data_IF_017576554131
#
_entry.id   IF_017576554131
#
_cell.length_a   1.000
_cell.length_b   1.000
_cell.length_c   1.000
_cell.angle_alpha   90.00
_cell.angle_beta   90.00
_cell.angle_gamma   90.00
#
_symmetry.space_group_name_H-M   'P 1'
#
loop_
_entity.id
_entity.type
_entity.pdbx_description
1 polymer ?
#
# COMPACT_ATOMS: atom_id res chain seq x y z
N UNK A 1 15.50 -18.41 -15.00
CA UNK A 1 15.75 -17.47 -14.65
C UNK A 1 15.68 -16.48 -13.53
N UNK A 2 16.60 -16.69 -12.64
CA UNK A 2 15.62 -16.17 -11.50
C UNK A 2 16.05 -14.69 -11.63
N UNK A 3 14.37 -14.20 -10.65
CA UNK A 3 14.10 -12.76 -10.76
C UNK A 3 15.46 -12.35 -9.54
N UNK A 4 16.54 -11.13 -9.85
CA UNK A 4 16.89 -11.05 -8.73
C UNK A 4 16.11 -10.50 -7.90
N UNK A 5 15.82 -11.07 -6.59
CA UNK A 5 15.14 -10.24 -5.57
C UNK A 5 15.91 -8.96 -5.19
N UNK A 6 15.14 -8.10 -5.81
CA UNK A 6 14.84 -6.83 -5.33
C UNK A 6 14.94 -6.89 -4.29
N UNK A 7 15.49 -5.27 -3.02
CA UNK A 7 15.52 -5.47 -2.30
C UNK A 7 14.26 -3.95 -1.93
N UNK A 8 13.57 -4.36 -0.82
CA UNK A 8 12.08 -3.17 -0.77
C UNK A 8 12.60 -1.64 -1.36
N UNK A 9 13.63 -1.11 -0.60
CA UNK A 9 14.28 0.38 -0.12
C UNK A 9 14.71 0.49 -1.93
N UNK A 10 14.63 -0.31 -2.68
CA UNK A 10 15.28 -0.16 -4.59
C UNK A 10 13.86 0.01 -5.03
N UNK A 11 13.06 -0.60 -4.77
CA UNK A 11 11.51 -0.95 -5.51
C UNK A 11 10.49 0.30 -5.23
N UNK A 12 11.33 0.94 -3.76
CA UNK A 12 10.42 2.22 -3.15
C UNK A 12 11.33 3.63 -3.90
N UNK A 13 12.37 3.36 -4.07
CA UNK A 13 13.23 4.78 -4.67
C UNK A 13 12.81 4.36 -6.56
N UNK A 14 12.17 3.42 -7.13
CA UNK A 14 12.37 3.81 -7.89
C UNK A 14 10.45 4.27 -8.26
N UNK A 15 9.83 3.49 -7.33
CA UNK A 15 8.32 4.04 -7.26
C UNK A 15 8.56 5.66 -6.86
N UNK A 16 8.73 6.04 -6.27
CA UNK A 16 9.05 7.56 -5.92
C UNK A 16 9.88 8.47 -7.23
N UNK A 17 10.30 7.34 -7.69
CA UNK A 17 10.83 8.21 -9.06
C UNK A 17 10.58 8.37 -9.84
N UNK A 18 9.63 7.47 -9.99
CA UNK A 18 8.40 7.21 -11.73
C UNK A 18 7.50 8.84 -11.40
N UNK A 19 7.19 8.34 -10.04
CA UNK A 19 6.04 9.23 -9.95
C UNK A 19 5.80 11.15 -9.53
N UNK A 20 7.32 11.51 -10.05
CA UNK A 20 7.88 13.08 -9.74
C UNK A 20 7.33 13.99 -11.03
N UNK A 21 6.39 13.09 -11.79
CA UNK A 21 5.87 14.06 -12.68
C UNK A 21 4.43 13.55 -12.26
N UNK A 22 3.56 13.90 -12.23
CA UNK A 22 2.18 14.04 -11.72
C UNK A 22 1.55 13.99 -13.09
N UNK A 23 1.50 14.81 -14.01
CA UNK A 23 1.21 14.89 -15.46
C UNK A 23 1.26 13.73 -16.18
N UNK A 24 2.65 13.14 -15.71
CA UNK A 24 3.27 11.89 -16.93
C UNK A 24 2.33 10.72 -16.58
N UNK A 25 2.21 10.43 -15.25
CA UNK A 25 1.33 8.92 -14.66
C UNK A 25 -0.01 8.67 -14.33
N UNK A 26 -0.60 8.14 -14.93
CA UNK A 26 -2.08 8.25 -15.29
C UNK A 26 -2.73 6.91 -14.36
N UNK A 27 -1.12 5.78 -14.45
CA UNK A 27 -1.81 4.32 -13.48
C UNK A 27 -0.89 4.45 -12.17
N UNK A 28 -1.29 3.46 -11.36
CA UNK A 28 -0.91 3.32 -10.01
C UNK A 28 0.63 2.38 -10.52
N UNK A 29 1.33 1.99 -9.60
CA UNK A 29 2.03 0.67 -9.78
C UNK A 29 1.76 -0.30 -9.00
N UNK A 30 1.57 -2.07 -9.55
CA UNK A 30 1.32 -2.51 -9.27
C UNK A 30 2.08 -3.64 -8.54
N UNK A 31 2.02 -3.91 -7.02
CA UNK A 31 3.02 -4.94 -6.58
C UNK A 31 2.31 -5.92 -6.49
N UNK A 32 2.82 -7.14 -6.17
CA UNK A 32 2.89 -8.21 -5.65
C UNK A 32 2.89 -8.50 -3.87
N UNK A 33 2.65 -8.58 -3.20
CA UNK A 33 3.12 -8.31 -2.28
C UNK A 33 2.20 -9.95 -1.33
N UNK A 34 3.36 -10.70 -0.27
CA UNK A 34 3.10 -11.32 0.46
C UNK A 34 3.48 -11.24 2.39
N UNK A 35 3.01 -12.27 2.58
CA UNK A 35 3.11 -12.19 4.34
C UNK A 35 4.59 -13.41 4.43
N UNK A 36 5.43 -13.14 5.42
CA UNK A 36 5.96 -14.03 5.73
C UNK A 36 6.02 -15.46 5.46
N UNK A 37 5.13 -15.96 6.00
CA UNK A 37 4.46 -17.16 5.84
C UNK A 37 4.27 -17.44 4.32
N UNK A 38 4.05 -16.38 3.36
CA UNK A 38 3.61 -16.74 1.67
C UNK A 38 2.25 -16.47 1.98
N UNK A 39 1.72 -16.29 2.69
CA UNK A 39 -0.01 -15.98 2.01
C UNK A 39 -0.12 -14.65 1.38
N UNK A 40 -0.52 -14.39 0.49
CA UNK A 40 -1.19 -13.74 -0.73
C UNK A 40 -2.13 -12.99 -0.09
N UNK A 41 -2.28 -11.91 -0.53
CA UNK A 41 -3.87 -10.64 -0.13
C UNK A 41 -4.80 -11.27 -1.55
N UNK A 42 -6.09 -11.63 -1.15
CA UNK A 42 -7.01 -11.88 -2.11
C UNK A 42 -8.04 -10.71 -1.44
N UNK A 43 -8.92 -10.39 -2.67
CA UNK A 43 -10.34 -9.39 -2.90
C UNK A 43 -11.15 -10.61 -2.45
N UNK A 44 -12.23 -10.85 -1.38
CA UNK A 44 -13.29 -11.26 -1.12
C UNK A 44 -14.33 -10.44 -0.45
N UNK A 45 -15.75 -10.58 -0.46
CA UNK A 45 -16.69 -9.90 0.05
C UNK A 45 -16.36 -8.20 0.58
N UNK A 46 -15.85 -7.50 -0.03
CA UNK A 46 -15.05 -6.43 0.43
C UNK A 46 -13.91 -6.02 1.35
N UNK A 47 -13.25 -7.59 1.65
CA UNK A 47 -12.20 -7.74 2.50
C UNK A 47 -11.18 -8.12 1.86
N UNK A 48 -9.73 -7.69 2.72
CA UNK A 48 -8.63 -8.33 2.10
C UNK A 48 -8.18 -9.34 3.07
N UNK A 49 -7.80 -10.68 2.28
CA UNK A 49 -7.63 -11.67 3.31
C UNK A 49 -6.38 -12.06 2.67
N UNK A 50 -5.72 -12.34 4.27
CA UNK A 50 -4.07 -12.94 3.36
C UNK A 50 -4.31 -14.76 3.37
N UNK A 51 -4.19 -15.34 2.25
CA UNK A 51 -4.47 -16.39 2.05
C UNK A 51 -3.44 -17.71 1.72
N UNK A 52 -2.77 -18.68 1.63
CA UNK A 52 -1.89 -19.37 0.90
C UNK A 52 -2.21 -19.31 -0.61
N UNK A 53 -1.02 -18.91 -1.64
CA UNK A 53 -1.66 -19.40 -3.00
C UNK A 53 -1.70 -21.04 -3.53
N UNK A 54 -2.91 -21.78 -3.91
CA UNK A 54 -3.22 -22.70 -4.24
C UNK A 54 -3.18 -22.04 -5.45
N UNK A 55 -3.51 -23.45 -6.62
CA UNK A 55 -3.83 -22.81 -8.32
C UNK A 55 -4.73 -23.00 -8.51
N UNK A 56 -5.85 -22.26 -7.88
CA UNK A 56 -7.34 -21.54 -7.69
C UNK A 56 -7.48 -20.19 -7.27
N UNK A 57 -6.75 -20.10 -6.69
CA UNK A 57 -6.18 -18.73 -5.96
C UNK A 57 -6.07 -17.48 -7.03
N UNK A 58 -7.12 -16.28 -7.36
CA UNK A 58 -6.78 -16.02 -8.21
C UNK A 58 -5.55 -14.52 -7.93
N UNK A 59 -4.69 -14.16 -8.21
CA UNK A 59 -3.48 -13.64 -7.52
C UNK A 59 -4.19 -11.81 -7.68
N UNK A 60 -3.78 -11.59 -6.27
CA UNK A 60 -4.22 -9.64 -6.26
C UNK A 60 -3.12 -8.96 -6.31
N UNK A 61 -2.72 -8.32 -7.08
CA UNK A 61 -2.13 -7.09 -6.91
C UNK A 61 -2.78 -6.20 -6.21
N UNK A 62 -1.43 -5.37 -5.45
CA UNK A 62 -1.87 -3.87 -4.99
C UNK A 62 -1.52 -2.71 -5.95
N UNK A 63 -2.27 -2.16 -6.08
CA UNK A 63 -2.29 -0.78 -6.91
C UNK A 63 -1.29 0.19 -5.34
N UNK A 64 -0.45 1.13 -5.65
CA UNK A 64 0.62 1.51 -5.16
C UNK A 64 0.79 2.85 -5.34
N UNK A 65 0.52 4.10 -5.22
CA UNK A 65 1.40 5.90 -5.69
C UNK A 65 1.66 6.39 -3.98
N UNK A 66 3.08 7.06 -4.53
CA UNK A 66 3.46 8.17 -3.59
C UNK A 66 2.24 9.12 -2.70
N UNK A 67 2.61 9.53 -1.93
CA UNK A 67 1.82 10.22 -1.56
C UNK A 67 2.91 11.62 -0.71
N UNK A 68 2.90 12.69 -1.87
CA UNK A 68 4.14 13.83 -1.59
C UNK A 68 3.80 15.08 -0.97
N UNK A 69 2.67 14.65 -0.40
CA UNK A 69 1.68 15.75 0.85
C UNK A 69 1.94 15.43 2.06
N UNK A 70 2.57 14.37 2.21
CA UNK A 70 3.41 14.14 3.31
C UNK A 70 4.81 14.16 3.91
N UNK A 71 5.56 14.00 4.92
CA UNK A 71 6.86 14.01 4.88
C UNK A 71 7.49 12.99 4.10
N UNK A 72 8.35 13.15 3.14
CA UNK A 72 8.73 11.84 2.01
C UNK A 72 9.69 11.15 2.71
N UNK A 73 10.45 11.68 4.43
CA UNK A 73 11.22 10.92 4.83
C UNK A 73 10.92 9.63 5.76
N UNK A 74 9.30 9.49 5.58
CA UNK A 74 8.64 8.76 6.37
C UNK A 74 8.30 7.67 5.40
N UNK A 75 8.39 8.06 3.48
CA UNK A 75 8.05 7.12 2.57
C UNK A 75 6.87 6.88 2.68
N UNK A 76 5.61 7.51 2.65
CA UNK A 76 4.09 7.78 3.08
C UNK A 76 3.76 7.29 1.08
N UNK A 77 2.40 6.24 1.26
CA UNK A 77 2.13 5.52 0.20
C UNK A 77 0.48 5.64 0.04
N UNK A 78 0.00 5.73 -0.45
CA UNK A 78 -1.54 5.25 -1.48
C UNK A 78 -1.59 3.77 -1.77
N UNK A 79 -2.20 2.70 -1.29
CA UNK A 79 -2.59 1.25 -1.52
C UNK A 79 -3.87 1.32 -1.62
N UNK A 80 -4.16 0.44 -2.66
CA UNK A 80 -5.54 0.66 -2.93
C UNK A 80 -5.66 -0.94 -4.30
N UNK A 81 -6.96 -1.29 -4.82
CA UNK A 81 -6.93 -2.51 -5.92
C UNK A 81 -6.91 -1.88 -7.55
N UNK A 82 -5.91 -2.83 -7.81
CA UNK A 82 -5.76 -2.61 -9.57
C UNK A 82 -6.84 -1.99 -10.47
N UNK A 83 -7.98 -2.04 -9.47
CA UNK A 83 -9.10 -1.61 -10.61
C UNK A 83 -9.01 -0.19 -10.35
N UNK A 84 -8.45 0.20 -9.54
CA UNK A 84 -8.32 1.80 -9.02
C UNK A 84 -9.06 2.48 -7.87
N UNK A 85 -10.62 1.81 -8.39
CA UNK A 85 -12.09 2.38 -7.69
C UNK A 85 -11.79 2.12 -6.21
N UNK A 86 -11.03 1.25 -5.90
CA UNK A 86 -11.05 0.83 -4.28
C UNK A 86 -9.75 1.23 -3.55
N UNK A 87 -9.78 1.69 -2.71
CA UNK A 87 -8.89 2.23 -1.78
C UNK A 87 -8.34 2.02 -0.38
N UNK A 88 -7.33 1.02 0.55
CA UNK A 88 -7.02 0.92 1.71
C UNK A 88 -7.30 1.98 2.43
N UNK A 89 -8.02 2.22 3.72
CA UNK A 89 -7.95 3.65 4.40
C UNK A 89 -8.34 3.38 5.67
N UNK A 90 -7.59 3.50 6.78
CA UNK A 90 -7.56 3.25 8.09
C UNK A 90 -8.20 3.92 9.23
N UNK A 91 -9.53 4.10 9.77
CA UNK A 91 -10.79 4.99 10.18
C UNK A 91 -10.49 4.25 11.66
N UNK A 92 -11.42 5.24 12.58
CA UNK A 92 -11.46 4.56 13.97
C UNK A 92 -12.86 3.82 14.19
N UNK A 93 -12.91 2.88 14.55
CA UNK A 93 -14.28 1.96 14.07
C UNK A 93 -14.81 2.73 15.42
N UNK A 94 -16.31 1.89 16.05
CA UNK A 94 -17.36 2.63 16.27
C UNK A 94 -16.69 2.22 17.90
N UNK A 95 -15.37 0.85 18.86
CA UNK A 95 -15.12 0.84 19.94
C UNK A 95 -13.36 1.52 20.14
N UNK A 96 -13.71 2.42 19.01
CA UNK A 96 -12.92 3.31 18.95
C UNK A 96 -10.67 3.00 18.70
N UNK A 97 -10.98 1.59 18.10
CA UNK A 97 -10.02 1.23 17.82
C UNK A 97 -9.62 1.76 16.04
N UNK A 98 -7.83 1.79 15.49
CA UNK A 98 -7.72 1.68 14.53
C UNK A 98 -8.17 0.29 13.72
N UNK A 99 -9.26 0.79 12.73
CA UNK A 99 -9.68 -0.35 11.61
C UNK A 99 -9.72 -0.29 10.29
N UNK A 100 -8.76 -1.15 9.95
CA UNK A 100 -8.39 -1.28 7.96
C UNK A 100 -9.64 -1.25 7.30
N UNK A 101 -9.88 -1.04 6.53
CA UNK A 101 -11.51 -0.82 5.97
C UNK A 101 -10.89 -0.62 4.10
N UNK A 102 -11.71 -1.18 3.33
CA UNK A 102 -11.73 -0.82 2.06
C UNK A 102 -13.15 0.19 1.85
N UNK A 103 -12.41 1.56 0.94
CA UNK A 103 -13.42 2.22 0.72
C UNK A 103 -13.40 2.66 -1.09
N UNK A 104 -14.86 3.14 -1.51
CA UNK A 104 -15.17 3.21 -2.99
C UNK A 104 -14.49 4.55 -3.36
N UNK A 105 -13.18 4.39 -3.31
CA UNK A 105 -12.31 6.17 -4.02
C UNK A 105 -11.60 5.44 -5.28
N UNK A 106 -11.04 6.27 -6.03
CA UNK A 106 -10.32 6.53 -6.88
C UNK A 106 -8.60 6.38 -6.35
N UNK A 107 -7.72 5.76 -6.37
CA UNK A 107 -6.09 6.09 -5.82
C UNK A 107 -5.79 7.16 -6.32
N UNK A 108 -6.18 7.03 -7.66
CA UNK A 108 -5.26 8.57 -8.29
C UNK A 108 -5.64 9.87 -8.38
N UNK A 109 -6.88 10.04 -7.97
CA UNK A 109 -7.08 11.45 -7.05
C UNK A 109 -6.79 11.41 -6.40
N UNK A 110 -6.29 10.84 -5.27
CA UNK A 110 -5.72 11.15 -3.84
C UNK A 110 -4.02 11.40 -4.56
N UNK A 111 -3.62 10.69 -5.54
CA UNK A 111 -2.20 10.89 -5.88
C UNK A 111 -2.36 13.03 -6.52
N UNK A 112 -3.04 12.77 -7.54
CA UNK A 112 -3.28 14.21 -7.88
C UNK A 112 -3.20 15.54 -7.42
N UNK A 113 -4.46 15.07 -5.82
CA UNK A 113 -4.64 16.42 -5.46
C UNK A 113 -3.46 16.91 -4.26
N UNK A 114 -3.47 17.81 -3.79
CA UNK A 114 -3.09 18.61 -2.88
C UNK A 114 -3.29 18.42 -1.22
N UNK A 115 -4.18 17.91 -0.59
CA UNK A 115 -4.43 17.29 0.54
C UNK A 115 -3.64 16.56 0.91
N UNK A 116 -3.17 16.26 1.98
CA UNK A 116 -2.75 15.23 3.12
C UNK A 116 -3.29 13.45 3.03
N UNK A 117 -4.61 13.44 2.67
CA UNK A 117 -5.25 12.07 3.08
C UNK A 117 -4.50 11.41 4.04
N UNK A 118 -4.31 11.63 5.40
CA UNK A 118 -3.57 10.64 6.23
C UNK A 118 -4.21 9.59 6.38
N UNK A 119 -5.71 9.40 6.66
CA UNK A 119 -6.79 8.21 6.97
C UNK A 119 -6.03 7.34 5.42
N UNK A 120 -5.68 7.68 4.56
CA UNK A 120 -5.50 6.49 3.03
C UNK A 120 -3.86 6.28 3.24
N UNK A 121 -3.22 7.10 3.86
CA UNK A 121 -1.44 6.69 3.90
C UNK A 121 -1.12 5.97 5.29
N UNK A 122 -0.11 5.18 3.97
CA UNK A 122 0.54 4.35 4.71
C UNK A 122 2.31 4.48 4.78
N UNK A 123 2.71 4.86 5.91
CA UNK A 123 3.79 4.87 6.19
C UNK A 123 5.19 3.57 5.83
N UNK A 124 5.55 3.18 4.81
CA UNK A 124 6.77 2.27 3.92
C UNK A 124 7.93 1.83 5.08
N UNK A 125 8.49 0.67 6.13
CA UNK A 125 9.63 0.58 6.63
C UNK A 125 10.10 -0.62 6.59
N UNK A 126 11.22 -0.81 6.33
CA UNK A 126 12.44 -2.45 6.24
C UNK A 126 12.61 -2.81 7.67
N UNK A 127 12.89 -1.96 8.71
CA UNK A 127 13.33 -2.52 9.78
C UNK A 127 14.83 -3.09 9.55
N UNK A 128 15.71 -2.77 8.73
CA UNK A 128 17.22 -3.54 8.51
C UNK A 128 16.76 -4.61 7.56
N UNK A 129 15.70 -5.19 6.88
CA UNK A 129 15.17 -6.13 6.16
C UNK A 129 15.70 -5.58 4.78
N UNK A 130 16.25 -6.65 4.12
CA UNK A 130 16.47 -6.21 2.36
C UNK A 130 15.04 -6.78 1.82
N UNK A 131 14.20 -8.07 2.37
CA UNK A 131 13.41 -8.58 1.44
C UNK A 131 11.65 -8.43 2.32
N UNK A 132 11.91 -7.65 3.19
CA UNK A 132 10.20 -7.40 3.80
C UNK A 132 10.42 -6.09 4.08
N UNK A 133 8.99 -5.36 4.54
CA UNK A 133 8.76 -4.15 5.20
C UNK A 133 7.35 -4.55 5.95
N UNK A 134 7.18 -3.38 6.75
CA UNK A 134 5.63 -3.21 7.44
C UNK A 134 5.01 -1.47 6.70
N UNK A 135 3.96 -1.71 6.96
CA UNK A 135 3.16 -0.61 6.40
C UNK A 135 2.60 0.07 8.08
N UNK A 136 2.54 1.49 8.13
CA UNK A 136 2.16 2.17 9.27
C UNK A 136 0.98 3.17 8.72
N UNK A 137 -0.43 3.29 9.49
CA UNK A 137 -1.22 4.19 9.33
C UNK A 137 -0.48 5.45 9.57
N UNK A 138 -0.32 6.62 9.00
CA UNK A 138 -0.18 7.89 8.55
C UNK A 138 -1.35 8.41 10.10
N UNK A 139 -2.41 7.95 9.82
CA UNK A 139 -3.91 8.75 11.01
C UNK A 139 -3.61 7.60 11.85
N UNK A 140 -2.79 7.03 12.22
CA UNK A 140 -3.02 6.28 14.06
C UNK A 140 -1.74 5.69 13.88
N UNK A 141 -0.42 6.77 13.90
CA UNK A 141 0.95 6.42 14.60
C UNK A 141 1.12 5.77 15.84
N UNK A 142 1.50 4.21 15.82
CA UNK A 142 1.88 3.85 16.64
C UNK A 142 1.29 2.53 17.04
N UNK A 143 -0.10 2.85 16.75
CA UNK A 143 -1.40 1.48 16.72
C UNK A 143 -0.91 0.20 16.95
N UNK A 144 0.11 0.02 16.01
CA UNK A 144 0.77 -1.91 15.74
C UNK A 144 2.29 -1.55 16.35
N UNK A 145 2.38 -0.83 17.39
CA UNK A 145 4.03 -1.27 17.97
C UNK A 145 3.73 -2.22 18.76
N UNK A 146 3.53 -3.67 18.73
CA UNK A 146 3.58 -4.52 19.58
C UNK A 146 5.38 -5.04 19.99
#
# INVERSE_FOLDING_TARGET
>A
MELQKRIVDGELEDLFCEFKDKEAVKDPWNFRMWDIEQKYFVFENNDLIATPLDSRTPEQLMAVVPNDNLDFKNRPIFMGLTGKTKALSCLKSTTGEPQLVILENNIMDFYSDTKEFKNFSFYVFTRGSKSTCCFESAAFPGAWKT
#
